data_IF_055945817388
#
_entry.id   IF_055945817388
#
_cell.length_a   1.000
_cell.length_b   1.000
_cell.length_c   1.000
_cell.angle_alpha   90.00
_cell.angle_beta   90.00
_cell.angle_gamma   90.00
#
_symmetry.space_group_name_H-M   'P 1'
#
loop_
_entity.id
_entity.type
_entity.pdbx_description
1 polymer ?
#
# COMPACT_ATOMS: atom_id res chain seq x y z
N UNK A 1 37.21 -24.26 -24.44
CA UNK A 1 37.07 -22.89 -24.73
C UNK A 1 37.82 -22.62 -23.21
N UNK A 2 38.47 -21.73 -22.88
CA UNK A 2 38.79 -21.83 -21.64
C UNK A 2 38.12 -20.60 -20.79
N UNK A 3 37.55 -20.60 -20.03
CA UNK A 3 37.24 -19.74 -18.47
C UNK A 3 38.07 -19.07 -17.90
N UNK A 4 38.97 -17.92 -18.11
CA UNK A 4 39.75 -16.76 -17.25
C UNK A 4 39.11 -16.63 -16.20
N UNK A 5 39.84 -17.03 -15.01
CA UNK A 5 39.64 -16.50 -13.48
C UNK A 5 40.04 -15.86 -13.89
N UNK A 6 39.10 -14.36 -13.17
CA UNK A 6 40.01 -13.14 -12.62
C UNK A 6 40.49 -13.31 -10.68
N UNK A 7 41.21 -13.18 -10.89
CA UNK A 7 41.89 -12.71 -9.31
C UNK A 7 41.48 -11.36 -8.92
N UNK A 8 40.78 -11.04 -7.62
CA UNK A 8 40.90 -9.84 -6.86
C UNK A 8 42.05 -10.10 -5.79
N UNK A 9 43.22 -9.30 -6.15
CA UNK A 9 43.66 -8.51 -5.30
C UNK A 9 43.26 -7.66 -4.07
N UNK A 10 43.54 -8.38 -2.85
CA UNK A 10 43.33 -8.07 -1.60
C UNK A 10 44.63 -6.51 -1.56
N UNK A 11 44.23 -5.20 -1.48
CA UNK A 11 45.32 -4.45 -1.17
C UNK A 11 44.66 -4.09 0.67
N UNK A 12 46.11 -4.46 1.66
CA UNK A 12 46.08 -4.32 2.73
C UNK A 12 46.66 -3.17 3.06
N UNK A 13 45.94 -2.09 3.04
CA UNK A 13 46.61 -0.75 3.97
C UNK A 13 46.81 -0.42 5.47
N UNK A 14 48.09 -1.01 5.92
CA UNK A 14 48.24 0.34 7.50
C UNK A 14 48.04 0.68 7.75
N UNK A 15 47.39 1.17 8.61
CA UNK A 15 46.93 1.90 8.93
C UNK A 15 47.85 2.37 10.44
N UNK A 16 48.61 3.49 10.44
CA UNK A 16 49.18 3.74 11.97
C UNK A 16 48.73 4.21 13.12
N UNK A 17 48.30 3.74 14.56
CA UNK A 17 47.85 3.73 15.43
C UNK A 17 48.40 5.12 15.82
N UNK A 18 47.69 6.25 15.98
CA UNK A 18 47.89 7.35 16.85
C UNK A 18 47.56 7.56 18.31
N UNK A 19 48.07 7.12 18.98
CA UNK A 19 47.43 7.24 20.67
C UNK A 19 46.98 8.41 20.81
N UNK A 20 46.13 9.31 21.03
CA UNK A 20 45.21 10.78 20.80
C UNK A 20 44.34 9.83 22.04
N UNK A 21 44.56 10.52 23.43
CA UNK A 21 43.43 10.25 24.48
C UNK A 21 42.04 11.20 24.78
N UNK A 22 40.99 10.81 23.59
CA UNK A 22 40.41 11.71 23.39
C UNK A 22 39.21 10.76 24.60
N UNK A 23 38.78 11.23 25.47
CA UNK A 23 37.61 10.95 26.31
C UNK A 23 36.08 10.76 25.37
N UNK A 24 35.96 9.57 24.24
CA UNK A 24 35.03 9.03 24.01
C UNK A 24 33.89 9.34 24.80
N UNK A 25 32.89 10.37 24.84
CA UNK A 25 31.77 10.44 25.59
C UNK A 25 30.77 9.27 24.32
N UNK A 26 30.61 8.40 25.06
CA UNK A 26 29.47 7.35 24.45
C UNK A 26 28.09 8.37 23.99
N UNK A 27 28.28 8.59 22.68
CA UNK A 27 26.93 9.15 22.31
C UNK A 27 25.68 7.91 22.62
N UNK A 28 24.93 8.94 23.99
CA UNK A 28 23.67 8.07 24.06
C UNK A 28 22.53 7.91 22.85
N UNK A 29 22.98 7.17 21.72
CA UNK A 29 22.18 6.53 20.64
C UNK A 29 20.90 6.08 21.06
N UNK A 30 20.20 6.76 21.05
CA UNK A 30 18.27 6.49 21.50
C UNK A 30 18.07 5.38 20.00
N UNK A 31 17.74 4.29 20.62
CA UNK A 31 17.23 3.05 19.81
C UNK A 31 15.59 3.29 19.94
N UNK A 32 14.87 2.82 18.72
CA UNK A 32 13.40 2.51 18.80
C UNK A 32 13.02 1.16 19.45
N UNK A 33 11.79 1.06 19.36
CA UNK A 33 11.10 -0.28 19.63
C UNK A 33 11.81 -1.59 19.48
N UNK A 34 12.34 -1.17 18.04
CA UNK A 34 13.10 -2.48 17.02
C UNK A 34 14.36 -2.19 17.26
N UNK A 35 15.16 -1.56 18.24
CA UNK A 35 16.42 -1.35 18.08
C UNK A 35 17.25 -0.96 17.27
N UNK A 36 16.54 -0.13 16.43
CA UNK A 36 16.83 0.76 15.43
C UNK A 36 17.39 1.68 15.41
N UNK A 37 18.68 2.40 15.17
CA UNK A 37 19.35 3.57 15.87
C UNK A 37 18.63 4.74 15.52
N UNK A 38 18.30 5.77 16.21
CA UNK A 38 17.33 7.29 15.99
C UNK A 38 18.96 7.95 15.97
N UNK A 39 18.69 8.74 14.73
CA UNK A 39 20.12 9.83 14.55
C UNK A 39 19.71 10.91 15.61
N UNK A 40 20.33 11.79 16.20
CA UNK A 40 20.66 12.65 17.31
C UNK A 40 19.84 13.82 16.61
N UNK A 41 18.34 14.70 17.20
CA UNK A 41 17.88 15.46 16.56
C UNK A 41 19.16 16.55 16.41
N UNK A 42 19.30 16.96 14.87
CA UNK A 42 20.14 18.08 14.13
C UNK A 42 19.61 19.50 14.73
N UNK A 43 18.50 19.37 16.05
CA UNK A 43 18.43 20.83 15.78
C UNK A 43 17.39 21.97 14.22
N UNK A 44 17.68 21.61 13.33
CA UNK A 44 17.35 22.26 12.21
C UNK A 44 15.92 22.34 11.79
N UNK A 45 15.20 23.25 12.11
CA UNK A 45 14.26 23.96 12.11
C UNK A 45 13.78 24.75 10.52
N UNK A 46 14.77 24.75 9.84
CA UNK A 46 14.07 25.56 8.80
C UNK A 46 14.65 24.15 7.59
N UNK A 47 14.03 23.85 6.66
CA UNK A 47 14.17 22.91 5.55
C UNK A 47 13.66 23.08 4.42
N UNK A 48 14.81 23.25 3.50
CA UNK A 48 14.71 23.61 2.28
C UNK A 48 13.40 23.34 1.45
N UNK A 49 13.31 21.77 1.32
CA UNK A 49 12.60 21.44 0.47
C UNK A 49 12.22 19.52 1.07
N UNK A 50 11.04 19.28 0.76
CA UNK A 50 10.58 17.80 1.29
C UNK A 50 9.49 17.09 -0.24
N UNK A 51 10.02 16.14 -0.65
CA UNK A 51 9.57 15.11 -1.53
C UNK A 51 8.64 14.12 -0.78
N UNK A 52 7.57 14.30 -1.41
CA UNK A 52 6.42 13.64 -0.91
C UNK A 52 6.08 12.74 -2.27
N UNK A 53 5.77 11.87 -2.47
CA UNK A 53 5.34 10.62 -3.14
C UNK A 53 4.27 9.72 -2.69
N UNK A 54 3.30 9.25 -3.70
CA UNK A 54 2.31 8.47 -3.72
C UNK A 54 2.10 7.08 -4.88
N UNK A 55 1.64 6.11 -4.14
CA UNK A 55 1.78 5.37 -5.37
C UNK A 55 0.80 5.15 -6.34
N UNK A 56 0.63 4.60 -7.73
CA UNK A 56 -0.42 4.60 -8.79
C UNK A 56 -1.29 3.74 -8.47
N UNK A 57 -2.04 3.78 -7.28
CA UNK A 57 -3.25 3.36 -7.21
C UNK A 57 -4.64 3.40 -7.84
N UNK A 58 -4.45 4.93 -8.44
CA UNK A 58 -5.28 5.31 -9.32
C UNK A 58 -5.12 6.14 -10.14
N UNK A 59 -5.61 6.59 -11.23
CA UNK A 59 -4.43 7.73 -12.37
C UNK A 59 -3.99 8.37 -11.98
N UNK A 60 -2.58 8.75 -12.25
CA UNK A 60 -2.12 9.55 -12.12
C UNK A 60 -2.36 11.07 -12.02
N UNK A 61 -2.77 11.51 -12.79
CA UNK A 61 -3.89 12.83 -12.46
C UNK A 61 -4.50 13.40 -12.09
N UNK A 62 -5.20 12.15 -11.56
CA UNK A 62 -6.42 12.13 -10.44
C UNK A 62 -5.69 12.11 -9.02
N UNK A 63 -4.67 11.66 -8.63
CA UNK A 63 -4.26 11.84 -7.76
C UNK A 63 -2.96 13.28 -7.63
N UNK A 64 -2.52 13.16 -8.70
CA UNK A 64 -1.75 15.19 -8.51
C UNK A 64 -2.55 15.96 -8.80
N UNK A 65 -4.06 16.30 -9.08
CA UNK A 65 -4.80 16.85 -8.75
C UNK A 65 -5.93 17.02 -7.32
N UNK A 66 -5.61 15.85 -6.73
CA UNK A 66 -6.07 15.54 -5.60
C UNK A 66 -5.48 16.23 -4.36
N UNK A 67 -4.21 15.91 -4.82
CA UNK A 67 -3.12 16.19 -3.83
C UNK A 67 -2.44 17.31 -3.97
N UNK A 68 -2.44 18.48 -4.86
CA UNK A 68 -2.25 19.40 -5.34
C UNK A 68 -2.29 20.80 -4.21
N UNK A 69 -3.13 20.80 -3.24
CA UNK A 69 -2.63 21.72 -2.44
C UNK A 69 -2.08 21.27 -1.02
N UNK A 70 -1.77 19.81 -0.97
CA UNK A 70 -1.24 19.15 0.44
C UNK A 70 -0.05 19.51 0.95
N UNK A 71 0.77 20.54 -0.51
CA UNK A 71 2.12 21.03 0.45
C UNK A 71 1.92 22.54 1.18
N UNK A 72 0.96 23.11 0.52
CA UNK A 72 0.39 24.03 1.28
C UNK A 72 -0.21 24.32 2.78
N UNK A 73 -1.11 23.34 2.66
CA UNK A 73 -1.82 23.18 4.01
C UNK A 73 -0.40 22.14 4.99
N UNK A 74 0.41 21.64 4.46
CA UNK A 74 1.64 20.88 4.97
C UNK A 74 2.65 21.28 5.74
N UNK A 75 2.96 22.83 5.15
CA UNK A 75 4.06 23.85 4.95
C UNK A 75 3.32 24.40 7.07
N UNK A 76 2.25 25.39 6.30
CA UNK A 76 1.71 26.31 7.43
C UNK A 76 1.30 25.33 8.54
N UNK A 77 0.88 24.14 8.34
CA UNK A 77 0.73 23.55 10.16
C UNK A 77 2.66 22.77 10.52
N UNK A 78 2.96 22.91 9.52
CA UNK A 78 5.08 22.55 10.50
C UNK A 78 5.06 23.70 10.67
N UNK A 79 5.06 25.04 10.36
CA UNK A 79 5.55 26.82 10.73
C UNK A 79 4.42 26.67 12.19
N UNK A 80 3.13 26.37 12.53
CA UNK A 80 2.53 26.08 13.86
C UNK A 80 3.52 25.30 14.81
N UNK A 81 4.03 24.24 14.26
CA UNK A 81 4.84 23.74 15.31
C UNK A 81 6.66 24.28 15.33
N UNK A 82 6.56 24.78 14.82
CA UNK A 82 8.10 25.62 14.76
C UNK A 82 9.51 25.34 13.51
N UNK A 83 8.54 24.54 12.38
CA UNK A 83 9.67 24.38 11.42
C UNK A 83 9.36 25.36 9.99
N UNK A 84 10.09 25.74 9.58
CA UNK A 84 9.64 26.34 8.32
C UNK A 84 9.89 25.45 6.97
N UNK A 85 8.98 25.11 6.12
CA UNK A 85 9.18 24.20 5.27
C UNK A 85 9.47 25.11 3.74
N UNK A 86 10.41 25.39 2.76
CA UNK A 86 10.61 26.06 2.11
C UNK A 86 9.64 25.39 0.82
N UNK A 87 10.10 24.14 0.64
CA UNK A 87 9.40 23.53 -0.66
C UNK A 87 8.66 22.50 -0.38
N UNK A 88 7.38 21.73 -0.60
CA UNK A 88 6.72 20.19 -0.86
C UNK A 88 6.72 20.16 -2.34
N UNK A 89 7.71 19.12 -2.57
CA UNK A 89 7.57 18.95 -4.16
C UNK A 89 6.71 17.30 -3.73
N UNK A 90 5.39 17.48 -4.51
CA UNK A 90 4.42 16.31 -4.48
C UNK A 90 4.77 15.25 -6.15
N UNK A 91 4.65 13.94 -5.83
CA UNK A 91 4.58 13.24 -7.48
C UNK A 91 4.14 11.92 -6.53
N UNK A 92 3.98 11.17 -8.23
CA UNK A 92 3.28 9.70 -8.10
C UNK A 92 4.15 9.15 -8.81
N UNK A 93 4.94 7.79 -8.25
CA UNK A 93 6.13 6.93 -8.79
C UNK A 93 4.85 5.86 -9.89
N UNK A 94 5.87 5.23 -10.97
CA UNK A 94 5.65 4.29 -12.36
C UNK A 94 4.72 3.27 -11.22
N UNK A 95 5.60 2.61 -10.52
CA UNK A 95 4.80 1.42 -9.74
C UNK A 95 5.53 1.43 -7.95
N UNK A 96 4.59 0.52 -7.35
CA UNK A 96 5.00 0.53 -5.88
C UNK A 96 6.33 -0.17 -5.48
N UNK A 97 6.93 -0.23 -6.21
CA UNK A 97 8.26 -0.90 -5.83
C UNK A 97 9.14 0.38 -6.24
N UNK A 98 8.57 0.89 -7.24
CA UNK A 98 9.93 2.60 -7.39
C UNK A 98 9.60 2.93 -6.62
N UNK A 99 8.65 3.83 -5.74
CA UNK A 99 7.83 4.36 -4.40
C UNK A 99 8.72 3.36 -3.40
N UNK A 100 8.68 2.72 -3.17
CA UNK A 100 9.52 1.88 -1.78
C UNK A 100 11.25 2.20 -2.03
N UNK A 101 11.58 1.67 -3.43
CA UNK A 101 12.83 1.97 -4.14
C UNK A 101 13.75 3.56 -3.03
N UNK A 102 12.32 3.96 -3.83
CA UNK A 102 13.19 5.67 -4.00
C UNK A 102 13.25 6.54 -2.40
N UNK A 103 12.28 5.68 -1.25
CA UNK A 103 12.23 5.94 0.11
C UNK A 103 13.17 5.24 0.38
N UNK A 104 13.49 4.18 0.18
CA UNK A 104 14.78 3.46 0.92
C UNK A 104 16.19 3.73 0.16
N UNK A 105 16.24 4.82 -1.03
CA UNK A 105 17.19 5.72 -0.92
C UNK A 105 17.66 6.86 -0.55
N UNK A 106 16.76 7.60 0.14
CA UNK A 106 16.45 8.62 0.19
C UNK A 106 16.47 9.98 -0.97
N UNK A 107 15.87 9.20 -1.93
CA UNK A 107 15.67 10.26 -3.02
C UNK A 107 14.32 11.06 -3.00
N UNK A 108 13.66 9.63 -2.23
CA UNK A 108 12.32 10.49 -1.75
C UNK A 108 11.98 10.54 0.03
N UNK A 109 11.44 11.91 0.48
CA UNK A 109 11.51 12.15 2.11
C UNK A 109 10.27 11.29 2.65
N UNK A 110 9.28 11.27 2.09
CA UNK A 110 8.21 10.41 2.93
C UNK A 110 7.12 10.11 1.34
N UNK A 111 6.64 8.91 1.47
CA UNK A 111 5.71 8.45 0.74
C UNK A 111 4.57 7.48 1.44
N UNK A 112 3.25 7.80 0.60
CA UNK A 112 2.34 6.84 1.16
C UNK A 112 2.26 5.40 0.29
N UNK A 113 2.50 4.17 1.41
CA UNK A 113 2.82 3.28 0.60
C UNK A 113 1.81 2.23 1.15
N UNK A 114 1.57 1.15 0.32
CA UNK A 114 0.73 -0.17 0.85
C UNK A 114 1.76 -0.81 1.96
N UNK A 115 1.12 -1.46 3.25
CA UNK A 115 1.89 -2.15 3.86
C UNK A 115 2.61 -3.52 3.68
N UNK A 116 2.16 -3.85 2.51
CA UNK A 116 3.08 -4.80 1.37
C UNK A 116 4.76 -4.25 1.16
N UNK A 117 4.31 -3.08 0.25
CA UNK A 117 5.54 -2.39 -0.14
C UNK A 117 6.33 -1.58 1.02
N UNK A 118 6.08 -1.56 2.25
CA UNK A 118 6.10 -0.63 3.62
C UNK A 118 6.91 -1.96 3.98
N UNK A 119 6.40 -3.35 4.24
CA UNK A 119 6.99 -4.32 4.36
C UNK A 119 8.86 -4.86 4.16
N UNK A 120 8.55 -4.75 2.45
CA UNK A 120 9.71 -4.74 2.09
C UNK A 120 11.29 -3.86 2.08
N UNK A 121 10.64 -2.67 2.24
CA UNK A 121 11.93 -1.67 2.18
C UNK A 121 12.12 -0.85 3.87
N UNK A 122 11.35 -1.73 4.76
CA UNK A 122 11.50 -1.11 6.02
C UNK A 122 12.61 -1.04 6.55
N UNK A 123 13.85 -1.63 6.42
CA UNK A 123 15.40 -1.53 6.75
C UNK A 123 15.26 -0.04 6.85
N UNK A 124 15.54 0.50 5.76
CA UNK A 124 15.92 2.05 5.31
C UNK A 124 14.89 2.69 5.62
N UNK A 125 13.53 2.88 5.92
CA UNK A 125 12.00 3.22 6.53
C UNK A 125 11.43 3.37 7.35
N UNK A 126 10.87 4.13 7.97
CA UNK A 126 10.20 3.69 9.13
C UNK A 126 8.42 4.73 9.11
N UNK A 127 7.40 3.58 9.47
CA UNK A 127 6.07 4.06 9.42
C UNK A 127 5.98 4.92 10.38
N UNK A 128 5.14 5.81 10.16
CA UNK A 128 5.06 7.19 11.16
C UNK A 128 3.52 7.52 11.37
N UNK A 129 2.52 7.04 10.01
CA UNK A 129 1.23 6.91 10.79
C UNK A 129 0.74 5.79 9.59
N UNK A 130 -0.27 5.01 10.51
CA UNK A 130 -1.49 4.32 9.77
C UNK A 130 -2.93 5.00 9.15
N UNK A 131 -3.22 4.78 8.02
CA UNK A 131 -4.26 5.53 7.46
C UNK A 131 -5.05 4.91 7.65
N UNK A 132 -7.01 5.44 8.40
CA UNK A 132 -7.93 4.61 8.33
C UNK A 132 -8.25 4.99 7.69
N UNK A 133 -10.18 4.02 8.08
CA UNK A 133 -11.18 3.88 6.35
C UNK A 133 -12.25 3.84 7.43
N UNK A 134 -13.19 4.11 7.06
CA UNK A 134 -14.55 3.77 7.15
C UNK A 134 -14.27 2.51 7.07
N UNK A 135 -14.94 1.63 8.38
CA UNK A 135 -15.37 -0.19 8.41
C UNK A 135 -16.45 0.13 7.26
N UNK A 136 -17.25 -1.21 7.12
CA UNK A 136 -18.03 -1.59 6.65
C UNK A 136 -19.34 -2.32 7.30
N UNK A 137 -20.44 -2.08 7.17
CA UNK A 137 -21.73 -2.79 8.35
C UNK A 137 -21.44 -4.73 7.83
N UNK A 138 -21.00 -5.09 7.15
CA UNK A 138 -20.73 -6.06 6.48
C UNK A 138 -19.07 -6.16 6.33
N UNK A 139 -18.67 -7.04 7.20
CA UNK A 139 -17.33 -7.60 7.70
C UNK A 139 -17.36 -9.05 7.57
N UNK A 140 -17.53 -9.56 6.76
CA UNK A 140 -18.06 -11.24 6.73
C UNK A 140 -16.83 -11.69 5.59
N UNK A 141 -16.77 -12.79 6.07
CA UNK A 141 -15.77 -13.93 5.62
C UNK A 141 -15.87 -14.85 4.53
N UNK A 142 -17.47 -14.97 4.62
CA UNK A 142 -18.15 -15.78 3.23
C UNK A 142 -18.34 -14.77 1.71
N UNK A 143 -17.70 -15.42 0.82
CA UNK A 143 -18.03 -14.39 -0.47
C UNK A 143 -19.83 -14.16 -0.42
N UNK A 144 -20.41 -15.20 -0.74
CA UNK A 144 -21.58 -14.92 -0.60
C UNK A 144 -22.65 -13.82 0.11
N UNK A 145 -22.02 -13.50 0.51
CA UNK A 145 -22.74 -12.47 1.97
C UNK A 145 -22.61 -11.00 1.10
N UNK A 146 -21.74 -10.59 0.08
CA UNK A 146 -21.34 -9.71 -0.57
C UNK A 146 -21.98 -9.41 -1.98
N UNK A 147 -22.57 -10.33 -2.35
CA UNK A 147 -23.24 -10.36 -3.50
C UNK A 147 -24.97 -10.42 -4.01
N UNK A 148 -25.01 -9.61 -5.08
CA UNK A 148 -26.16 -8.83 -5.42
C UNK A 148 -26.50 -7.38 -5.01
N UNK A 149 -27.42 -6.66 -5.32
CA UNK A 149 -27.91 -5.43 -5.13
C UNK A 149 -28.30 -5.41 -3.56
N UNK A 150 -29.33 -6.75 -3.00
CA UNK A 150 -29.28 -6.99 -1.69
C UNK A 150 -28.23 -6.31 -0.76
N UNK A 151 -27.14 -7.15 -0.92
CA UNK A 151 -25.73 -7.23 -0.05
C UNK A 151 -25.02 -6.21 -0.27
N UNK A 152 -25.59 -4.42 -1.27
CA UNK A 152 -24.54 -3.74 -1.43
C UNK A 152 -23.63 -2.89 -0.67
N UNK A 153 -22.58 -3.05 -0.29
CA UNK A 153 -21.77 -2.92 0.67
C UNK A 153 -22.04 -1.14 1.53
N UNK A 154 -22.32 -1.51 2.88
CA UNK A 154 -22.57 0.08 3.04
C UNK A 154 -21.55 0.29 3.96
N UNK A 155 -20.97 1.76 4.21
CA UNK A 155 -20.03 2.06 4.91
C UNK A 155 -20.79 1.91 5.95
N UNK A 156 -19.54 2.00 7.08
CA UNK A 156 -20.30 2.02 9.18
C UNK A 156 -19.69 3.01 9.25
N UNK A 157 -20.01 4.78 10.04
CA UNK A 157 -19.35 5.38 10.99
C UNK A 157 -18.49 4.98 11.86
N UNK A 158 -17.92 4.06 12.29
CA UNK A 158 -16.23 3.81 12.69
C UNK A 158 -15.10 3.51 11.80
N UNK A 159 -14.00 4.11 12.08
CA UNK A 159 -12.95 4.37 11.65
C UNK A 159 -12.15 3.10 11.87
N UNK A 160 -11.77 2.42 10.53
CA UNK A 160 -10.89 0.95 11.24
C UNK A 160 -9.35 1.02 10.83
N UNK A 161 -8.46 0.30 10.90
CA UNK A 161 -6.98 0.37 10.65
C UNK A 161 -6.66 -0.77 9.86
N UNK A 162 -8.02 -1.45 9.46
CA UNK A 162 -7.85 -2.73 8.38
C UNK A 162 -9.23 -2.26 7.44
N UNK A 163 -8.79 -3.26 6.25
CA UNK A 163 -9.81 -3.49 5.58
C UNK A 163 -9.68 -4.97 5.09
N UNK A 164 -10.56 -5.53 3.62
CA UNK A 164 -10.23 -6.70 3.25
C UNK A 164 -9.91 -6.83 2.04
N UNK A 165 -8.91 -7.69 1.25
CA UNK A 165 -9.00 -7.65 0.19
C UNK A 165 -10.41 -8.58 -0.79
N UNK A 166 -10.86 -8.41 -1.94
CA UNK A 166 -11.88 -9.18 -2.55
C UNK A 166 -11.44 -9.61 -3.55
N UNK A 167 -11.82 -11.00 -3.92
CA UNK A 167 -11.51 -11.13 -5.34
C UNK A 167 -12.53 -11.90 -6.11
N UNK A 168 -12.90 -11.17 -7.08
CA UNK A 168 -14.67 -11.17 -8.12
C UNK A 168 -14.18 -11.87 -9.01
N UNK A 169 -15.51 -12.34 -9.40
CA UNK A 169 -15.45 -12.85 -10.88
C UNK A 169 -16.88 -12.03 -11.74
N UNK A 170 -15.83 -11.95 -13.07
CA UNK A 170 -16.81 -10.76 -13.53
C UNK A 170 -18.00 -10.96 -14.70
N UNK A 171 -18.46 -10.89 -15.12
CA UNK A 171 -19.25 -10.72 -16.38
C UNK A 171 -19.07 -11.59 -17.28
N UNK A 172 -17.85 -11.95 -17.89
CA UNK A 172 -17.49 -13.12 -18.50
C UNK A 172 -18.35 -14.38 -18.75
N UNK A 173 -18.28 -15.13 -19.66
CA UNK A 173 -18.80 -16.33 -19.94
C UNK A 173 -18.43 -17.53 -18.39
N UNK A 174 -16.99 -17.28 -18.56
CA UNK A 174 -16.16 -18.20 -17.30
C UNK A 174 -16.40 -17.20 -16.21
N UNK A 175 -16.60 -16.22 -15.79
CA UNK A 175 -16.45 -15.47 -14.68
C UNK A 175 -18.11 -15.62 -14.10
N UNK A 176 -18.81 -15.66 -14.84
CA UNK A 176 -20.37 -15.84 -14.67
C UNK A 176 -21.03 -17.32 -13.75
N UNK A 177 -19.74 -18.88 -14.50
CA UNK A 177 -19.76 -19.99 -13.70
C UNK A 177 -19.25 -19.88 -13.15
N UNK A 178 -18.29 -19.27 -12.56
CA UNK A 178 -17.39 -19.22 -10.97
C UNK A 178 -17.81 -18.70 -9.95
N UNK A 179 -18.85 -17.23 -10.23
CA UNK A 179 -19.90 -17.26 -9.14
C UNK A 179 -21.01 -17.57 -9.22
N UNK A 180 -21.97 -18.64 -10.03
CA UNK A 180 -22.70 -19.38 -9.66
C UNK A 180 -22.64 -20.48 -9.26
N UNK A 181 -21.20 -20.92 -8.68
CA UNK A 181 -20.56 -21.79 -8.02
C UNK A 181 -20.59 -21.33 -6.46
N UNK A 182 -20.14 -20.85 -6.13
CA UNK A 182 -19.77 -20.04 -5.14
C UNK A 182 -20.90 -19.99 -4.95
N UNK A 183 -21.97 -19.08 -5.51
CA UNK A 183 -23.45 -18.52 -4.70
C UNK A 183 -24.25 -19.53 -4.40
N UNK A 184 -23.97 -20.84 -5.27
CA UNK A 184 -24.34 -22.28 -4.95
C UNK A 184 -24.06 -23.02 -3.60
N UNK A 185 -22.97 -22.48 -3.28
CA UNK A 185 -22.47 -22.78 -2.36
C UNK A 185 -20.78 -23.92 -2.04
N UNK A 186 -20.62 -23.89 -3.42
CA UNK A 186 -19.73 -24.88 -4.07
C UNK A 186 -18.38 -24.57 -4.16
N UNK A 187 -17.74 -25.40 -3.47
CA UNK A 187 -15.76 -24.31 -3.18
C UNK A 187 -15.35 -24.59 -4.73
N UNK A 188 -14.60 -23.72 -5.12
CA UNK A 188 -13.48 -23.41 -6.15
C UNK A 188 -12.20 -24.28 -6.27
N UNK A 189 -12.13 -24.96 -7.35
CA UNK A 189 -10.71 -26.16 -7.23
C UNK A 189 -10.22 -25.39 -7.64
N UNK A 190 -9.08 -25.75 -7.94
CA UNK A 190 -7.63 -25.29 -8.69
C UNK A 190 -8.02 -25.48 -10.13
N UNK A 191 -8.25 -26.01 -10.64
CA UNK A 191 -8.39 -26.23 -12.10
C UNK A 191 -9.63 -24.84 -12.55
N UNK A 192 -10.70 -24.71 -11.92
CA UNK A 192 -11.37 -23.58 -11.85
C UNK A 192 -10.90 -22.03 -11.77
N UNK A 193 -9.82 -22.49 -11.28
CA UNK A 193 -9.55 -20.88 -10.89
C UNK A 193 -8.18 -20.74 -11.79
N UNK A 194 -7.19 -21.48 -12.73
CA UNK A 194 -5.99 -21.43 -13.01
C UNK A 194 -6.65 -21.50 -14.30
N UNK A 195 -7.91 -22.13 -14.89
CA UNK A 195 -8.43 -21.73 -16.42
C UNK A 195 -8.65 -20.09 -16.49
N UNK A 196 -9.22 -19.19 -15.37
CA UNK A 196 -9.62 -18.47 -15.74
C UNK A 196 -8.40 -17.28 -16.07
N UNK A 197 -8.97 -16.36 -16.55
CA UNK A 197 -7.41 -14.80 -17.39
C UNK A 197 -7.65 -13.94 -15.59
N UNK A 198 -6.88 -14.08 -14.85
CA UNK A 198 -6.60 -12.99 -13.39
C UNK A 198 -6.18 -11.61 -13.97
N UNK A 199 -6.63 -10.70 -13.71
CA UNK A 199 -5.95 -9.27 -13.50
C UNK A 199 -5.62 -9.05 -11.75
N UNK A 200 -4.47 -8.65 -12.07
CA UNK A 200 -3.65 -8.37 -9.93
C UNK A 200 -2.87 -7.47 -10.71
N UNK A 201 -2.85 -6.67 -9.36
CA UNK A 201 -1.45 -5.10 -8.97
C UNK A 201 -0.07 -6.00 -8.86
N UNK A 202 0.51 -5.04 -9.09
CA UNK A 202 2.38 -5.61 -8.90
C UNK A 202 2.67 -6.18 -7.44
N UNK A 203 3.57 -6.90 -7.36
CA UNK A 203 3.50 -7.99 -6.50
C UNK A 203 3.82 -7.85 -4.84
N UNK A 204 4.19 -6.48 -4.77
CA UNK A 204 3.97 -5.87 -3.35
C UNK A 204 2.64 -5.18 -2.95
N UNK A 205 1.54 -5.79 -3.85
CA UNK A 205 0.25 -4.79 -3.45
C UNK A 205 -0.40 -5.66 -2.31
N UNK A 206 -1.10 -5.18 -1.47
CA UNK A 206 -1.35 -6.11 0.07
C UNK A 206 -2.72 -6.90 -0.95
N UNK A 207 -3.66 -5.89 -1.41
CA UNK A 207 -5.29 -6.13 -1.67
C UNK A 207 -4.78 -6.74 -3.18
N UNK A 208 -4.32 -6.13 -3.97
CA UNK A 208 -3.98 -6.75 -5.63
C UNK A 208 -3.24 -7.72 -5.41
N UNK A 209 -2.47 -8.36 -5.25
CA UNK A 209 -1.25 -9.43 -4.97
C UNK A 209 -1.36 -10.35 -3.58
N UNK A 210 -0.65 -9.68 -2.68
CA UNK A 210 -0.14 -9.99 -1.36
C UNK A 210 -0.81 -11.30 -0.71
N UNK A 211 -1.96 -10.71 -0.21
CA UNK A 211 -3.60 -11.77 0.58
C UNK A 211 -4.28 -12.28 -0.94
N UNK A 212 -4.44 -11.92 -1.67
CA UNK A 212 -5.17 -12.88 -3.16
C UNK A 212 -4.28 -14.27 -3.06
N UNK A 213 -3.27 -14.06 -3.14
CA UNK A 213 -1.93 -15.36 -3.14
C UNK A 213 -2.24 -15.61 -1.90
N UNK A 214 -2.22 -15.70 -0.65
CA UNK A 214 -2.58 -15.97 0.35
C UNK A 214 -3.91 -16.95 0.69
N UNK A 215 -5.08 -16.36 0.27
CA UNK A 215 -6.10 -16.85 -0.04
C UNK A 215 -5.91 -17.97 -1.27
N UNK A 216 -5.32 -17.99 -2.49
CA UNK A 216 -5.14 -19.13 -3.23
C UNK A 216 -4.80 -20.28 -2.71
N UNK A 217 -3.32 -19.98 -1.66
CA UNK A 217 -2.62 -20.57 -0.89
C UNK A 217 -2.90 -21.92 0.01
N UNK A 218 -4.44 -21.03 0.79
CA UNK A 218 -4.85 -21.49 1.87
C UNK A 218 -5.86 -22.73 0.91
N UNK A 219 -6.49 -22.25 -0.03
CA UNK A 219 -7.53 -22.95 -0.66
C UNK A 219 -7.19 -24.34 -1.89
N UNK A 220 -6.00 -24.05 -2.04
CA UNK A 220 -5.19 -24.59 -3.33
C UNK A 220 -3.76 -25.46 -2.93
N UNK A 221 -3.93 -25.91 -1.78
CA UNK A 221 -2.63 -26.81 -1.34
C UNK A 221 -0.95 -25.98 -1.59
N UNK A 222 -1.19 -24.88 -1.06
CA UNK A 222 0.34 -23.65 -1.46
C UNK A 222 0.31 -22.77 -2.68
N UNK A 223 -0.64 -23.59 -3.91
CA UNK A 223 -0.44 -22.34 -4.95
C UNK A 223 -1.33 -21.60 -4.81
N UNK A 224 -0.23 -20.14 -5.41
CA UNK A 224 -0.61 -18.67 -5.33
C UNK A 224 -0.83 -18.42 -7.03
N UNK A 225 -0.96 -16.94 -6.59
CA UNK A 225 -0.95 -16.00 -7.96
C UNK A 225 0.33 -16.55 -9.16
N UNK A 226 1.28 -16.89 -8.82
CA UNK A 226 2.52 -17.39 -9.55
C UNK A 226 2.60 -18.33 -10.24
N UNK A 227 1.55 -19.25 -9.62
CA UNK A 227 1.32 -20.50 -10.30
C UNK A 227 -0.10 -20.97 -10.90
N UNK A 228 -0.56 -19.82 -11.28
CA UNK A 228 -1.87 -19.29 -12.39
C UNK A 228 -1.18 -19.52 -13.97
N UNK A 229 -1.55 -19.73 -14.61
CA UNK A 229 -1.75 -19.62 -16.04
C UNK A 229 -1.85 -18.55 -16.99
N UNK A 230 -3.10 -17.65 -16.77
CA UNK A 230 -3.17 -16.68 -17.27
C UNK A 230 -2.99 -15.19 -16.56
N UNK A 231 -2.40 -14.54 -16.22
CA UNK A 231 -2.03 -13.67 -15.43
C UNK A 231 -1.73 -12.07 -16.01
N UNK A 232 -2.03 -11.19 -15.83
CA UNK A 232 -2.44 -9.88 -16.39
C UNK A 232 -1.69 -8.64 -15.19
N UNK A 233 -0.68 -7.98 -14.90
CA UNK A 233 -0.49 -6.53 -14.09
C UNK A 233 -1.59 -5.62 -14.74
N UNK A 234 -2.35 -5.11 -14.20
CA UNK A 234 -3.22 -3.78 -14.53
C UNK A 234 -3.40 -2.72 -13.02
N UNK A 235 -3.52 -1.78 -13.34
CA UNK A 235 -3.97 -0.81 -12.10
C UNK A 235 -5.75 -1.13 -12.58
N UNK A 236 -6.34 -1.06 -10.71
CA UNK A 236 -7.41 -1.39 -10.60
C UNK A 236 -8.24 -0.31 -12.10
N UNK A 237 -8.52 0.78 -12.55
CA UNK A 237 -9.44 0.77 -12.59
C UNK A 237 -9.58 0.26 -14.66
N UNK A 238 -8.32 0.25 -14.65
CA UNK A 238 -7.85 -1.18 -15.96
C UNK A 238 -8.67 -2.47 -15.28
N UNK A 239 -8.55 -2.94 -14.40
CA UNK A 239 -8.78 -4.48 -14.30
C UNK A 239 -10.41 -4.72 -14.17
N UNK A 240 -11.19 -3.32 -13.90
CA UNK A 240 -12.92 -3.48 -13.68
C UNK A 240 -13.18 -2.89 -15.14
N UNK A 241 -12.59 -1.85 -15.91
CA UNK A 241 -13.14 -1.75 -17.45
C UNK A 241 -12.61 -3.19 -18.31
N UNK A 242 -11.82 -3.89 -18.34
CA UNK A 242 -11.80 -5.14 -18.69
C UNK A 242 -12.56 -6.28 -17.90
N UNK A 243 -12.73 -6.30 -17.16
CA UNK A 243 -13.56 -6.83 -16.48
C UNK A 243 -15.23 -6.79 -17.25
N UNK A 244 -15.66 -5.27 -17.10
CA UNK A 244 -16.40 -4.88 -17.70
C UNK A 244 -17.11 -5.31 -18.87
N UNK A 245 -15.51 -5.29 -20.06
CA UNK A 245 -15.61 -5.98 -21.09
C UNK A 245 -15.58 -7.40 -21.63
N UNK A 246 -15.74 -7.91 -20.65
CA UNK A 246 -15.68 -9.30 -20.27
C UNK A 246 -14.21 -10.32 -20.74
N UNK A 247 -13.32 -9.26 -20.93
CA UNK A 247 -11.42 -9.86 -21.15
C UNK A 247 -10.98 -10.13 -20.34
N UNK A 248 -11.29 -9.73 -19.19
CA UNK A 248 -11.28 -10.57 -17.85
C UNK A 248 -11.77 -11.22 -16.84
N UNK A 249 -11.83 -13.04 -16.32
CA UNK A 249 -12.50 -13.54 -15.88
C UNK A 249 -12.73 -13.03 -14.36
N UNK A 250 -11.56 -12.62 -13.92
CA UNK A 250 -11.40 -12.67 -12.44
C UNK A 250 -10.75 -11.36 -12.48
N UNK A 251 -10.94 -10.77 -11.30
CA UNK A 251 -10.11 -9.54 -10.45
C UNK A 251 -9.75 -9.50 -9.09
N UNK A 252 -8.49 -8.69 -8.55
CA UNK A 252 -8.57 -8.58 -7.05
C UNK A 252 -8.51 -6.87 -6.91
N UNK A 253 -8.75 -6.86 -5.78
CA UNK A 253 -9.55 -5.07 -5.37
C UNK A 253 -9.25 -5.21 -4.31
N UNK A 254 -9.13 -4.10 -3.19
CA UNK A 254 -9.39 -3.85 -1.91
C UNK A 254 -10.93 -3.90 -1.51
N UNK A 255 -11.54 -4.28 -0.60
CA UNK A 255 -12.85 -4.01 -0.11
C UNK A 255 -13.46 -2.58 -0.37
N UNK A 256 -14.79 -2.12 -0.27
CA UNK A 256 -15.22 -2.31 -1.64
C UNK A 256 -15.17 -1.53 -2.91
N UNK A 257 -14.00 -2.39 -3.86
CA UNK A 257 -13.73 -1.67 -5.33
C UNK A 257 -15.05 -1.12 -5.96
N UNK A 258 -16.28 -2.11 -5.77
CA UNK A 258 -17.02 -1.77 -6.47
C UNK A 258 -17.99 -0.39 -6.25
N UNK A 259 -17.86 0.40 -4.92
CA UNK A 259 -18.09 1.48 -4.76
C UNK A 259 -17.53 2.47 -5.55
N UNK A 260 -16.52 2.78 -5.79
CA UNK A 260 -15.37 3.32 -7.31
C UNK A 260 -15.84 3.88 -8.22
N UNK A 261 -16.36 2.06 -9.03
CA UNK A 261 -16.58 1.87 -10.26
C UNK A 261 -17.99 1.79 -10.54
N UNK A 262 -19.10 1.83 -9.75
CA UNK A 262 -20.40 1.49 -10.04
C UNK A 262 -21.31 2.55 -10.67
N UNK A 263 -20.42 3.70 -11.08
CA UNK A 263 -21.20 5.16 -11.92
C UNK A 263 -20.70 4.36 -13.34
N UNK A 264 -18.96 4.19 -13.29
CA UNK A 264 -18.54 4.32 -14.65
C UNK A 264 -19.21 2.91 -15.13
N UNK A 265 -19.19 1.93 -14.49
CA UNK A 265 -19.81 0.28 -14.92
C UNK A 265 -20.83 0.10 -15.93
N UNK A 266 -21.63 1.15 -15.17
CA UNK A 266 -23.19 1.23 -16.34
C UNK A 266 -22.87 2.26 -17.48
N UNK A 267 -22.44 3.72 -17.22
CA UNK A 267 -22.38 4.68 -17.86
C UNK A 267 -21.63 5.11 -18.44
N UNK A 268 -20.47 4.71 -18.70
CA UNK A 268 -19.04 4.54 -18.94
C UNK A 268 -18.77 3.33 -20.31
N UNK A 269 -18.98 2.03 -19.09
CA UNK A 269 -18.43 0.74 -20.23
C UNK A 269 -19.68 0.03 -20.24
N UNK A 270 -21.18 0.52 -20.34
CA UNK A 270 -22.03 0.24 -21.19
C UNK A 270 -22.82 -1.33 -20.43
N UNK A 271 -22.67 -1.43 -19.46
CA UNK A 271 -23.13 -2.67 -18.98
C UNK A 271 -24.86 -2.23 -18.52
N UNK A 272 -25.51 -3.33 -18.70
CA UNK A 272 -26.68 -2.76 -18.89
C UNK A 272 -27.45 -3.46 -17.41
N UNK A 273 -26.93 -4.24 -15.85
CA UNK A 273 -27.04 -4.45 -14.70
C UNK A 273 -26.25 -4.20 -14.17
N UNK A 274 -26.11 -4.08 -12.25
CA UNK A 274 -25.84 -3.32 -11.87
C UNK A 274 -24.23 -4.19 -11.31
N UNK A 275 -23.20 -3.38 -11.21
CA UNK A 275 -21.62 -3.74 -10.60
C UNK A 275 -21.84 -5.51 -9.58
N UNK A 276 -22.22 -4.85 -8.67
CA UNK A 276 -23.22 -5.55 -7.36
C UNK A 276 -23.87 -6.91 -7.97
N UNK A 277 -24.81 -7.23 -8.76
CA UNK A 277 -25.25 -8.19 -9.81
C UNK A 277 -24.04 -9.16 -10.75
N UNK A 278 -23.28 -8.15 -11.25
CA UNK A 278 -22.07 -8.37 -12.30
C UNK A 278 -20.88 -9.07 -12.03
N UNK A 279 -20.45 -8.25 -10.88
CA UNK A 279 -19.03 -8.63 -10.18
C UNK A 279 -18.94 -9.20 -8.93
N UNK A 280 -19.08 -10.46 -8.92
CA UNK A 280 -19.38 -10.91 -7.85
C UNK A 280 -18.54 -11.55 -7.03
N UNK A 281 -18.13 -11.52 -5.74
CA UNK A 281 -16.85 -12.05 -4.73
C UNK A 281 -17.27 -13.41 -4.79
N UNK A 282 -16.25 -13.58 -4.92
CA UNK A 282 -15.95 -15.67 -4.82
C UNK A 282 -14.72 -15.88 -3.61
N UNK A 283 -14.33 -14.45 -3.71
CA UNK A 283 -13.36 -14.93 -2.63
C UNK A 283 -12.99 -13.76 -1.59
N UNK A 284 -12.69 -13.50 -0.38
CA UNK A 284 -12.48 -12.66 1.03
C UNK A 284 -10.76 -13.37 1.68
N UNK A 285 -10.27 -11.87 1.70
CA UNK A 285 -8.92 -12.37 2.57
C UNK A 285 -8.96 -12.04 4.38
N UNK A 286 -8.14 -12.15 4.23
CA UNK A 286 -7.48 -12.08 5.65
C UNK A 286 -7.48 -10.36 5.65
N UNK A 287 -7.85 -9.98 6.68
CA UNK A 287 -7.69 -8.60 7.28
C UNK A 287 -6.77 -8.12 6.95
N UNK A 288 -6.38 -7.07 6.36
CA UNK A 288 -4.99 -6.46 5.57
C UNK A 288 -4.76 -4.62 6.18
N UNK A 289 -3.76 -4.93 7.15
CA UNK A 289 -3.63 -3.61 8.09
C UNK A 289 -3.61 -2.64 6.66
N UNK A 290 -4.02 -1.60 7.31
CA UNK A 290 -4.06 -0.60 6.06
C UNK A 290 -2.55 0.05 5.63
N UNK A 291 -2.87 0.98 4.48
CA UNK A 291 -1.59 2.16 4.13
C UNK A 291 -0.89 2.80 4.78
N UNK A 292 0.18 3.04 4.82
CA UNK A 292 1.22 3.15 5.93
C UNK A 292 1.50 4.85 5.24
N UNK A 293 1.92 5.49 6.25
CA UNK A 293 2.82 7.39 5.71
C UNK A 293 3.93 7.11 6.15
N UNK A 294 5.01 6.83 5.28
CA UNK A 294 6.36 6.09 5.61
C UNK A 294 7.79 7.45 5.56
N UNK A 295 8.57 7.49 6.40
CA UNK A 295 9.10 8.43 6.26
C UNK A 295 10.90 7.43 6.16
N UNK A 296 11.52 8.53 5.03
CA UNK A 296 13.10 7.85 4.76
C UNK A 296 13.67 7.94 6.11
N UNK A 297 14.98 6.89 6.18
CA UNK A 297 15.60 7.19 7.38
C UNK A 297 17.47 7.81 7.09
N UNK A 298 17.49 8.33 6.10
CA UNK A 298 18.39 8.73 5.38
C UNK A 298 18.75 10.10 5.65
N UNK A 299 17.85 10.90 5.89
CA UNK A 299 17.77 12.17 6.42
C UNK A 299 17.86 12.44 8.15
N UNK A 300 18.88 12.43 8.78
CA UNK A 300 18.55 12.70 10.38
C UNK A 300 17.76 14.35 10.46
N UNK A 301 17.46 15.27 9.37
CA UNK A 301 17.17 16.49 9.53
C UNK A 301 15.52 16.23 9.62
N UNK A 302 14.86 15.33 9.30
CA UNK A 302 13.60 14.74 9.12
C UNK A 302 13.25 13.30 10.18
N UNK A 303 14.32 12.43 9.78
CA UNK A 303 14.33 11.28 10.44
C UNK A 303 14.69 11.13 12.30
N UNK A 304 14.13 12.30 12.97
CA UNK A 304 14.35 12.54 14.47
C UNK A 304 12.63 12.43 15.28
N UNK A 305 12.97 12.18 16.52
CA UNK A 305 11.98 12.17 17.56
C UNK A 305 10.89 13.64 17.21
N UNK A 306 11.49 14.90 17.00
CA UNK A 306 10.94 16.04 16.99
C UNK A 306 10.18 16.47 15.88
N UNK A 307 11.16 16.46 14.66
CA UNK A 307 10.34 16.65 13.51
C UNK A 307 9.03 15.63 13.33
N UNK A 308 9.43 13.75 13.08
CA UNK A 308 8.65 13.14 12.96
C UNK A 308 6.96 13.00 14.07
N UNK A 309 7.25 13.89 15.07
CA UNK A 309 6.08 13.98 16.09
C UNK A 309 5.31 15.35 15.40
N UNK A 310 5.66 16.59 14.76
CA UNK A 310 5.46 17.63 14.34
C UNK A 310 5.06 16.94 13.46
N UNK A 311 5.35 16.28 11.98
CA UNK A 311 4.89 15.74 10.81
C UNK A 311 3.36 14.89 11.19
N UNK A 312 3.70 13.85 12.08
CA UNK A 312 2.32 13.32 12.66
C UNK A 312 1.33 14.07 12.56
N UNK A 313 1.51 14.51 13.75
CA UNK A 313 0.14 15.85 14.33
C UNK A 313 0.08 16.45 13.27
N UNK A 314 0.95 16.89 12.28
CA UNK A 314 0.51 18.10 11.05
C UNK A 314 -0.20 17.08 10.17
N UNK A 315 -0.25 16.12 9.69
CA UNK A 315 -1.58 14.56 8.84
C UNK A 315 -2.16 14.81 9.27
N UNK A 316 -2.11 13.89 10.75
CA UNK A 316 -3.31 13.89 11.42
C UNK A 316 -4.05 15.25 11.26
N UNK A 317 -3.89 16.64 11.97
CA UNK A 317 -4.61 17.64 11.56
C UNK A 317 -5.22 18.08 10.44
N UNK A 318 -4.15 18.08 9.56
CA UNK A 318 -4.79 18.15 7.98
C UNK A 318 -5.86 17.14 7.66
N UNK A 319 -5.55 16.03 7.59
CA UNK A 319 -6.97 14.70 7.70
C UNK A 319 -8.42 15.29 7.96
N UNK A 320 -8.07 15.75 9.47
CA UNK A 320 -9.52 16.39 9.69
C UNK A 320 -10.36 17.28 9.24
N UNK A 321 -9.71 18.48 8.50
CA UNK A 321 -10.20 19.58 7.75
C UNK A 321 -10.99 18.95 6.72
N UNK A 322 -12.11 19.71 6.28
CA UNK A 322 -12.79 19.54 4.84
C UNK A 322 -11.93 19.02 3.53
N UNK A 323 -10.94 19.93 3.18
CA UNK A 323 -9.72 20.16 2.09
C UNK A 323 -8.83 18.82 2.59
N UNK A 324 -8.46 18.02 3.35
CA UNK A 324 -7.89 17.26 3.99
C UNK A 324 -8.60 15.87 3.83
N UNK A 325 -9.73 15.93 4.15
CA UNK A 325 -10.74 14.71 3.56
C UNK A 325 -10.84 14.59 2.19
N UNK A 326 -10.77 15.59 1.14
CA UNK A 326 -10.93 15.45 0.16
C UNK A 326 -9.19 14.86 -0.89
N UNK A 327 -8.62 15.50 0.17
CA UNK A 327 -7.09 14.90 -0.36
C UNK A 327 -6.97 13.84 -0.55
N UNK A 328 -6.79 13.30 1.23
CA UNK A 328 -7.03 11.98 1.14
C UNK A 328 -7.94 10.95 0.55
N UNK A 329 -9.14 11.46 0.41
CA UNK A 329 -9.92 10.52 0.30
C UNK A 329 -10.04 10.05 -1.07
N UNK A 330 -9.05 10.65 -1.84
CA UNK A 330 -8.55 9.63 -3.75
C UNK A 330 -8.14 8.31 -2.65
N UNK A 331 -7.81 7.80 -2.13
CA UNK A 331 -6.82 7.05 -0.97
C UNK A 331 -8.14 6.43 -0.47
N UNK A 332 -9.50 6.55 -0.10
CA UNK A 332 -10.30 5.89 0.21
C UNK A 332 -10.19 6.14 2.25
N UNK A 333 -8.85 7.07 2.31
CA UNK A 333 -8.60 7.60 3.87
C UNK A 333 -9.89 8.25 4.53
N UNK A 334 -9.76 8.20 5.39
CA UNK A 334 -10.90 8.79 6.41
C UNK A 334 -9.64 9.79 7.30
N UNK A 335 -9.20 9.11 7.78
CA UNK A 335 -7.92 9.79 8.68
C UNK A 335 -6.59 9.18 8.61
N UNK A 336 -5.51 9.59 9.92
CA UNK A 336 -4.32 8.90 10.20
C UNK A 336 -4.84 8.62 12.07
N UNK A 337 -3.86 7.60 12.31
CA UNK A 337 -3.27 7.52 13.41
C UNK A 337 -1.70 7.15 13.08
N UNK A 338 -0.95 7.24 14.33
CA UNK A 338 0.33 7.23 14.71
C UNK A 338 0.17 5.74 14.97
N UNK A 339 1.38 4.98 14.23
CA UNK A 339 1.37 4.10 13.83
C UNK A 339 3.24 3.43 13.93
N UNK A 340 3.33 2.01 14.52
CA UNK A 340 4.98 1.61 14.58
C UNK A 340 5.22 0.45 13.52
N UNK A 341 6.57 0.60 13.61
CA UNK A 341 6.90 -0.66 12.49
C UNK A 341 6.56 -1.83 12.52
N UNK A 342 6.55 -2.36 14.30
CA UNK A 342 5.48 -3.47 14.29
C UNK A 342 4.20 -3.47 14.13
N UNK A 343 3.49 -2.85 14.11
CA UNK A 343 2.38 -2.89 14.17
C UNK A 343 2.00 -3.32 12.01
N UNK A 344 3.22 -3.59 11.32
CA UNK A 344 2.96 -4.21 10.44
C UNK A 344 4.23 -5.66 9.99
N UNK A 345 3.82 -5.87 11.22
CA UNK A 345 4.69 -7.70 11.23
C UNK A 345 3.16 -8.65 10.44
N UNK A 346 2.60 -8.15 10.51
CA UNK A 346 1.69 -9.05 9.62
C UNK A 346 1.71 -9.42 8.28
N UNK A 347 1.91 -7.95 7.55
CA UNK A 347 2.62 -7.82 6.04
C UNK A 347 3.75 -8.03 6.23
N UNK A 348 4.78 -8.02 7.49
CA UNK A 348 6.26 -9.05 6.31
C UNK A 348 5.95 -10.22 6.82
N UNK A 349 4.86 -11.05 7.31
CA UNK A 349 4.71 -12.21 7.58
C UNK A 349 4.08 -12.88 6.13
N UNK A 350 3.06 -12.25 5.58
CA UNK A 350 2.44 -11.83 4.62
C UNK A 350 2.95 -12.31 3.12
N UNK A 351 4.02 -11.32 3.40
CA UNK A 351 4.94 -10.84 1.95
C UNK A 351 5.88 -12.13 1.92
N UNK A 352 6.71 -12.63 3.16
CA UNK A 352 7.38 -14.35 3.31
C UNK A 352 6.53 -15.13 3.11
N UNK A 353 5.37 -15.38 3.26
CA UNK A 353 4.72 -16.37 2.57
C UNK A 353 4.79 -16.63 1.14
N UNK A 354 4.37 -15.34 0.62
CA UNK A 354 3.62 -15.42 -0.76
C UNK A 354 5.02 -15.55 -1.98
N UNK A 355 6.73 -14.97 -1.55
CA UNK A 355 7.67 -15.25 -1.70
C UNK A 355 8.37 -16.80 -1.47
N UNK A 356 7.68 -17.43 -1.56
CA UNK A 356 8.50 -18.83 -1.38
C UNK A 356 7.48 -19.40 -2.43
#
# INVERSE_FOLDING_TARGET
MNIKKISVSLLTAALLVGCGSGKSSAANTKKDANGRVLPADTGKKDIDSLKFQFVPSRPTDQIIKATSNLGNLFKAKMKEKGYNIGKVDISVSDSYEAAGEALSAGSVDVAWLPGGTYALYSNDSDVVLTATRHGFKNDSTNPKDWNGDANKTQNSDKPVTYYKGLIYAGPSAYGRKLAAKVNAGEKLTWEDLDKAKWAVRDVTSSAGYIYPTMWLQEQCKGKGIKDLSKVTTLNYAAEFQQAAAEQIDIIVCYADGRQDYEKQWQKEWGRKDSIWNELNVIGVTQNVYNDTVTVTMKKPEIYNKEFMTAFQDSIIEISKTEEGKKIFGIYKHSGYAKASDKDYDGARQALKAVQK
#
